data_IF_816128124812
#
_entry.id   IF_816128124812
#
_cell.length_a   1.000
_cell.length_b   1.000
_cell.length_c   1.000
_cell.angle_alpha   90.00
_cell.angle_beta   90.00
_cell.angle_gamma   90.00
#
_symmetry.space_group_name_H-M   'P 1'
#
loop_
_entity.id
_entity.type
_entity.pdbx_description
1 polymer ?
#
# COMPACT_ATOMS: atom_id res chain seq x y z
N UNK A 1 -8.50 -48.42 -39.30
CA UNK A 1 -8.69 -48.98 -37.71
C UNK A 1 -8.56 -47.61 -36.49
N UNK A 2 -9.62 -47.08 -36.23
CA UNK A 2 -9.58 -45.95 -35.00
C UNK A 2 -9.43 -47.39 -33.84
N UNK A 3 -8.72 -47.19 -33.02
CA UNK A 3 -8.80 -47.72 -31.51
C UNK A 3 -7.50 -47.30 -30.66
N UNK A 4 -7.74 -46.56 -29.40
CA UNK A 4 -7.39 -46.39 -28.63
C UNK A 4 -5.58 -45.66 -28.17
N UNK A 5 -5.49 -45.07 -27.22
CA UNK A 5 -5.76 -44.23 -26.09
C UNK A 5 -4.84 -43.13 -26.14
N UNK A 6 -6.03 -42.14 -25.40
CA UNK A 6 -5.69 -41.38 -24.78
C UNK A 6 -4.70 -41.30 -23.65
N UNK A 7 -4.86 -40.19 -22.65
CA UNK A 7 -4.02 -39.31 -21.25
C UNK A 7 -2.43 -39.43 -21.51
N UNK A 8 -1.98 -38.48 -21.50
CA UNK A 8 -0.63 -38.18 -20.81
C UNK A 8 -0.70 -36.31 -20.91
N UNK A 9 -1.82 -35.98 -20.25
CA UNK A 9 -1.91 -34.53 -19.86
C UNK A 9 -0.93 -34.73 -18.66
N UNK A 10 0.43 -34.58 -18.69
CA UNK A 10 1.02 -34.26 -17.19
C UNK A 10 1.90 -32.63 -17.95
N UNK A 11 1.07 -31.69 -18.59
CA UNK A 11 1.46 -30.59 -18.00
C UNK A 11 1.86 -29.78 -17.27
N UNK A 12 3.23 -30.27 -16.57
CA UNK A 12 3.94 -29.63 -15.33
C UNK A 12 4.76 -28.35 -16.27
N UNK A 13 4.09 -27.24 -15.76
CA UNK A 13 5.45 -26.40 -15.87
C UNK A 13 5.25 -25.66 -17.29
N UNK A 14 3.56 -24.94 -17.31
CA UNK A 14 3.87 -23.72 -17.94
C UNK A 14 2.69 -23.12 -17.42
N UNK A 15 2.71 -22.75 -16.28
CA UNK A 15 2.03 -21.07 -16.07
C UNK A 15 2.48 -20.02 -16.75
N UNK A 16 1.66 -19.89 -18.03
CA UNK A 16 1.63 -19.07 -18.53
C UNK A 16 1.56 -17.36 -18.10
N UNK A 17 2.74 -16.79 -17.82
CA UNK A 17 2.89 -15.20 -18.00
C UNK A 17 2.70 -14.64 -18.82
N UNK A 18 1.51 -14.34 -18.76
CA UNK A 18 0.96 -13.15 -20.00
C UNK A 18 1.89 -11.58 -18.64
N UNK A 19 2.17 -11.38 -19.70
CA UNK A 19 2.80 -10.04 -19.40
C UNK A 19 1.79 -8.61 -19.46
N UNK A 20 1.09 -8.80 -18.25
CA UNK A 20 -0.02 -8.06 -18.45
C UNK A 20 -1.33 -8.00 -17.25
N UNK A 21 -1.05 -9.32 -16.28
CA UNK A 21 -2.16 -9.58 -15.43
C UNK A 21 -1.60 -9.39 -13.81
N UNK A 22 -1.08 -8.54 -13.52
CA UNK A 22 -0.78 -8.83 -11.51
C UNK A 22 -1.62 -9.78 -10.98
N UNK A 23 -0.93 -10.31 -10.22
CA UNK A 23 -1.32 -11.13 -9.20
C UNK A 23 -2.16 -10.24 -8.20
N UNK A 24 -3.09 -10.48 -7.36
CA UNK A 24 -4.18 -10.29 -6.04
C UNK A 24 -3.20 -9.91 -5.65
N UNK A 25 -1.98 -10.55 -5.08
CA UNK A 25 -0.91 -9.80 -4.30
C UNK A 25 -0.29 -8.73 -4.77
N UNK A 26 -0.28 -8.86 -5.87
CA UNK A 26 0.71 -7.39 -6.34
C UNK A 26 -0.42 -6.28 -6.55
N UNK A 27 -1.46 -6.60 -6.95
CA UNK A 27 -2.37 -5.64 -6.87
C UNK A 27 -2.72 -5.28 -5.65
N UNK A 28 -2.83 -5.98 -4.64
CA UNK A 28 -3.35 -5.25 -3.14
C UNK A 28 -1.44 -4.63 -2.69
N UNK A 29 -0.76 -4.80 -2.76
CA UNK A 29 0.28 -4.01 -2.61
C UNK A 29 0.72 -2.63 -3.39
N UNK A 30 0.50 -3.03 -4.58
CA UNK A 30 0.18 -1.59 -5.17
C UNK A 30 -0.64 -0.33 -4.56
N UNK A 31 -1.57 -0.85 -4.37
CA UNK A 31 -2.67 -0.27 -4.05
C UNK A 31 -2.66 0.63 -2.34
N UNK A 32 -1.49 -0.49 -1.85
CA UNK A 32 -1.24 -0.25 -0.50
C UNK A 32 0.15 0.97 -0.21
N UNK A 33 0.67 0.87 -1.51
CA UNK A 33 1.68 1.52 -1.93
C UNK A 33 1.10 3.43 -2.19
N UNK A 34 0.01 3.10 -3.39
CA UNK A 34 -0.70 4.32 -3.65
C UNK A 34 -1.59 5.00 -2.26
N UNK A 35 -1.77 4.42 -1.59
CA UNK A 35 -2.66 4.84 -0.18
C UNK A 35 -1.23 5.36 0.65
N UNK A 36 -0.26 5.06 0.99
CA UNK A 36 0.77 5.37 1.47
C UNK A 36 1.19 6.88 0.63
N UNK A 37 1.21 7.21 -0.60
CA UNK A 37 1.66 7.98 -1.64
C UNK A 37 0.56 9.20 -1.40
N UNK A 38 -0.48 8.70 -1.38
CA UNK A 38 -1.85 9.73 -1.34
C UNK A 38 -1.34 10.42 -0.02
N UNK A 39 -0.93 9.58 1.30
CA UNK A 39 -1.43 10.20 2.45
C UNK A 39 0.19 11.32 2.28
N UNK A 40 1.36 10.81 2.05
CA UNK A 40 1.97 12.07 1.86
C UNK A 40 1.87 13.01 1.14
N UNK A 41 1.14 13.20 -0.10
CA UNK A 41 0.59 14.02 -1.07
C UNK A 41 -0.19 14.65 -0.27
N UNK A 42 -1.15 14.45 0.59
CA UNK A 42 -2.24 14.70 1.67
C UNK A 42 -1.46 16.31 2.61
N UNK A 43 -0.08 15.30 3.25
CA UNK A 43 0.93 16.00 3.73
C UNK A 43 0.94 17.04 3.43
N UNK A 44 1.64 16.76 2.18
CA UNK A 44 2.46 18.07 1.28
C UNK A 44 1.43 19.54 1.27
N UNK A 45 0.25 19.33 1.58
CA UNK A 45 -0.93 21.00 1.08
C UNK A 45 -0.98 21.06 2.16
N UNK A 46 -0.53 20.45 3.85
CA UNK A 46 -1.16 21.31 5.01
C UNK A 46 0.17 22.70 5.10
N UNK A 47 -0.25 24.31 5.39
CA UNK A 47 0.27 24.64 5.87
C UNK A 47 0.22 25.55 6.59
N UNK A 48 -1.38 25.01 7.07
CA UNK A 48 -2.14 26.16 8.07
C UNK A 48 -3.19 25.35 8.40
N UNK A 49 -4.28 25.80 9.91
CA UNK A 49 -5.55 24.83 10.43
C UNK A 49 -6.51 24.16 8.91
N UNK A 50 -6.53 25.37 8.15
CA UNK A 50 -7.83 24.52 7.49
C UNK A 50 -7.27 23.43 6.09
N UNK A 51 -5.80 23.49 5.76
CA UNK A 51 -5.52 22.57 4.94
C UNK A 51 -5.30 21.06 6.35
N UNK A 52 -4.80 21.54 7.10
CA UNK A 52 -4.60 20.70 8.07
C UNK A 52 -5.91 19.82 8.06
N UNK A 53 -7.01 20.27 8.04
CA UNK A 53 -8.47 19.67 8.65
C UNK A 53 -8.88 19.06 7.67
N UNK A 54 -8.31 19.84 6.25
CA UNK A 54 -8.69 19.06 5.00
C UNK A 54 -7.80 17.46 4.64
N UNK A 55 -6.43 18.09 4.51
CA UNK A 55 -5.50 16.84 5.16
C UNK A 55 -5.98 15.63 6.48
N UNK A 56 -6.33 15.77 7.16
CA UNK A 56 -6.91 14.77 8.40
C UNK A 56 -8.18 13.88 8.35
N UNK A 57 -8.89 15.06 7.25
CA UNK A 57 -10.54 14.05 6.83
C UNK A 57 -9.79 13.05 5.59
N UNK A 58 -9.08 13.30 4.68
CA UNK A 58 -8.28 12.63 3.81
C UNK A 58 -7.47 11.34 4.35
N UNK A 59 -6.49 11.59 5.34
CA UNK A 59 -5.87 10.87 6.05
C UNK A 59 -6.53 9.65 6.29
N UNK A 60 -7.56 10.16 6.77
CA UNK A 60 -8.70 9.18 8.20
C UNK A 60 -9.40 8.18 6.93
N UNK A 61 -9.63 8.87 5.87
CA UNK A 61 -10.45 7.46 5.09
C UNK A 61 -9.28 6.82 4.12
N UNK A 62 -8.00 7.73 3.86
CA UNK A 62 -7.14 6.43 3.22
C UNK A 62 -7.06 5.89 4.30
N UNK A 63 -6.19 5.75 5.62
CA UNK A 63 -6.33 5.05 6.59
C UNK A 63 -7.49 3.60 6.75
N UNK A 64 -8.60 3.86 6.39
CA UNK A 64 -9.68 2.76 6.07
C UNK A 64 -9.58 2.17 5.30
N UNK A 65 -9.38 2.83 4.05
CA UNK A 65 -9.09 1.93 2.82
C UNK A 65 -7.46 1.08 2.80
N UNK A 66 -6.68 1.36 3.40
CA UNK A 66 -5.64 1.10 3.65
C UNK A 66 -5.88 -0.39 5.15
N UNK A 67 -6.60 0.04 5.47
CA UNK A 67 -7.11 -1.19 6.92
C UNK A 67 -7.55 -2.34 5.93
N UNK A 68 -8.76 -2.18 4.80
CA UNK A 68 -9.37 -2.99 4.52
C UNK A 68 -8.67 -4.06 3.47
N UNK A 69 -7.72 -2.99 2.53
CA UNK A 69 -6.81 -3.85 1.22
C UNK A 69 -5.42 -4.25 2.31
N UNK A 70 -5.27 -4.30 3.88
CA UNK A 70 -4.02 -4.60 4.63
C UNK A 70 -5.22 -5.68 4.87
N UNK A 71 -6.08 -6.16 5.61
CA UNK A 71 -6.86 -7.54 5.31
C UNK A 71 -6.88 -8.34 4.57
N UNK A 72 -7.05 -8.03 3.28
CA UNK A 72 -7.09 -8.71 2.35
C UNK A 72 -5.59 -9.69 1.91
N UNK A 73 -4.81 -8.55 1.68
CA UNK A 73 -3.76 -8.64 1.20
C UNK A 73 -3.14 -10.07 2.52
N UNK A 74 -3.35 -9.76 3.78
CA UNK A 74 -3.19 -10.52 4.99
C UNK A 74 -3.91 -11.93 4.25
N UNK A 75 -4.96 -12.41 4.33
CA UNK A 75 -5.49 -13.48 3.76
C UNK A 75 -5.19 -13.66 2.86
N UNK A 76 -4.35 -12.96 1.43
CA UNK A 76 -3.84 -13.70 0.43
C UNK A 76 -2.41 -13.79 0.66
N UNK A 77 -1.93 -13.74 1.97
CA UNK A 77 -0.63 -14.13 2.40
C UNK A 77 0.00 -15.07 2.70
N UNK A 78 -1.24 -15.67 3.21
CA UNK A 78 -1.03 -17.07 3.81
C UNK A 78 -1.46 -18.21 2.72
N UNK A 79 -1.79 -17.84 1.08
CA UNK A 79 -1.85 -18.80 0.45
C UNK A 79 -0.20 -18.62 -0.08
N UNK A 80 0.69 -17.90 0.13
CA UNK A 80 1.97 -17.36 -0.88
C UNK A 80 3.19 -18.34 -0.41
N UNK A 81 3.92 -19.07 -1.19
CA UNK A 81 5.12 -19.54 -0.65
C UNK A 81 5.99 -18.37 -0.31
N UNK A 82 7.26 -19.35 0.25
CA UNK A 82 7.91 -18.13 0.77
C UNK A 82 8.81 -17.64 -0.06
N UNK A 83 9.35 -18.38 -1.46
CA UNK A 83 9.72 -17.43 -2.35
C UNK A 83 9.28 -16.82 -2.78
N UNK A 84 7.73 -16.70 -3.10
CA UNK A 84 6.78 -15.27 -3.50
C UNK A 84 6.86 -14.11 -2.42
N UNK A 85 6.92 -14.39 -1.20
CA UNK A 85 7.24 -13.25 -0.27
C UNK A 85 8.17 -12.44 -0.28
N UNK A 86 9.19 -13.80 -0.71
CA UNK A 86 10.53 -12.83 -0.20
C UNK A 86 10.59 -11.89 -1.83
N UNK A 87 9.91 -12.50 -2.61
CA UNK A 87 10.15 -11.78 -4.42
C UNK A 87 8.98 -10.25 -4.08
N UNK A 88 8.35 -9.84 -3.33
CA UNK A 88 6.94 -9.11 -3.07
C UNK A 88 7.63 -8.08 -2.01
N UNK A 89 8.77 -8.51 -0.99
CA UNK A 89 9.49 -7.85 0.00
C UNK A 89 10.52 -7.43 -0.93
N UNK A 90 11.07 -7.70 -1.61
CA UNK A 90 12.68 -7.23 -2.46
C UNK A 90 11.58 -6.12 -3.37
N UNK A 91 10.62 -6.47 -3.98
CA UNK A 91 9.90 -5.24 -4.97
C UNK A 91 9.32 -4.11 -4.13
N UNK A 92 8.94 -4.18 -3.32
CA UNK A 92 8.46 -3.38 -2.71
C UNK A 92 8.72 -2.46 -1.42
N UNK A 93 9.46 -3.13 -0.29
CA UNK A 93 10.02 -2.57 0.81
C UNK A 93 10.98 -1.31 0.22
N UNK A 94 11.70 -0.98 -0.49
CA UNK A 94 12.47 -0.24 -1.52
C UNK A 94 11.40 1.46 -1.23
N UNK A 95 10.11 0.57 -2.02
CA UNK A 95 9.23 1.86 -2.03
C UNK A 95 8.75 2.49 -0.76
N UNK A 96 7.96 0.99 0.33
CA UNK A 96 7.57 1.41 1.17
C UNK A 96 8.61 2.76 2.20
N UNK A 97 9.64 1.83 2.21
CA UNK A 97 10.88 2.69 2.48
C UNK A 97 11.18 4.45 2.04
N UNK A 98 10.82 4.00 0.68
CA UNK A 98 11.25 5.62 -0.18
C UNK A 98 9.82 6.76 0.31
N UNK A 99 8.45 6.19 0.27
CA UNK A 99 7.56 6.65 0.93
C UNK A 99 7.64 7.07 2.09
N UNK A 100 7.93 5.92 2.80
CA UNK A 100 7.62 6.10 4.65
C UNK A 100 9.19 7.60 5.09
N UNK A 101 10.03 7.77 4.23
CA UNK A 101 11.22 8.75 3.95
C UNK A 101 10.55 10.11 3.57
N UNK A 102 9.31 10.06 3.22
CA UNK A 102 8.76 10.90 2.47
C UNK A 102 7.82 11.75 3.09
N UNK A 103 6.84 10.67 3.77
CA UNK A 103 5.96 10.84 5.28
C UNK A 103 6.84 11.74 6.20
N UNK A 104 7.88 10.92 6.58
CA UNK A 104 8.37 11.64 7.87
C UNK A 104 8.97 12.85 7.70
N UNK A 105 9.72 13.37 6.30
CA UNK A 105 9.84 14.23 5.49
C UNK A 105 9.03 15.87 5.92
N UNK A 106 7.68 15.28 5.76
CA UNK A 106 6.70 16.10 5.57
C UNK A 106 6.11 16.31 6.53
N UNK A 107 6.59 15.61 7.58
CA UNK A 107 5.58 15.54 8.79
C UNK A 107 6.41 16.80 9.88
N UNK A 108 8.16 15.94 9.25
CA UNK A 108 8.81 17.45 10.36
C UNK A 108 8.72 18.62 9.41
N UNK A 109 8.34 18.91 8.17
CA UNK A 109 8.36 20.13 7.59
C UNK A 109 7.02 20.66 8.21
N UNK A 110 6.33 20.02 8.91
CA UNK A 110 4.93 20.62 9.15
C UNK A 110 5.17 20.75 11.19
N UNK A 111 5.92 20.29 11.77
CA UNK A 111 6.51 20.53 12.89
C UNK A 111 7.12 21.41 13.16
N UNK A 112 7.85 22.08 11.38
CA UNK A 112 8.67 23.33 11.76
C UNK A 112 8.19 24.59 11.36
N UNK A 113 7.44 24.26 10.26
CA UNK A 113 7.06 25.32 9.65
C UNK A 113 5.18 25.72 9.94
N UNK A 114 4.54 24.53 10.48
CA UNK A 114 3.62 25.02 10.97
C UNK A 114 3.45 25.44 12.44
N UNK A 115 3.30 26.21 12.53
CA UNK A 115 3.12 26.92 13.68
C UNK A 115 2.10 27.31 15.01
N UNK A 116 0.76 27.03 13.86
CA UNK A 116 -0.70 26.41 14.27
C UNK A 116 -0.72 25.31 15.25
N UNK A 117 -0.88 25.55 16.70
CA UNK A 117 -1.13 24.36 17.27
C UNK A 117 -2.13 23.54 17.03
N UNK A 118 -3.54 23.90 16.54
CA UNK A 118 -4.74 23.36 16.40
C UNK A 118 -4.22 22.80 15.01
N UNK A 119 -3.99 23.16 14.28
CA UNK A 119 -3.27 22.53 13.01
C UNK A 119 -2.29 21.09 13.72
N UNK A 120 -1.34 21.33 14.02
CA UNK A 120 -0.40 20.29 14.81
C UNK A 120 -1.32 19.15 15.39
N UNK A 121 -2.54 19.50 15.98
CA UNK A 121 -3.22 18.93 17.25
C UNK A 121 -4.17 17.67 16.15
N UNK A 122 -4.41 18.40 15.73
CA UNK A 122 -5.98 17.41 14.54
C UNK A 122 -5.06 16.49 13.46
N UNK A 123 -4.06 17.24 12.51
CA UNK A 123 -2.93 16.07 12.17
C UNK A 123 -2.56 15.06 13.19
N UNK A 124 -2.19 15.25 13.84
CA UNK A 124 -1.34 13.81 14.98
C UNK A 124 -2.92 13.20 15.69
N UNK A 125 -3.46 13.79 15.80
CA UNK A 125 -4.71 12.77 15.77
C UNK A 125 -5.09 12.00 14.83
N UNK A 126 -5.51 12.28 13.68
CA UNK A 126 -5.45 11.70 12.15
C UNK A 126 -4.64 10.15 12.08
N UNK A 127 -3.41 10.51 12.18
CA UNK A 127 -1.83 9.60 12.47
C UNK A 127 -1.89 8.99 13.20
N UNK A 128 -2.63 9.39 14.41
CA UNK A 128 -2.40 8.22 15.52
C UNK A 128 -3.53 7.30 15.07
N UNK A 129 -4.88 7.60 14.50
CA UNK A 129 -5.89 6.87 14.11
C UNK A 129 -5.73 5.83 12.87
N UNK A 130 -4.08 6.00 12.46
CA UNK A 130 -3.85 4.92 11.89
C UNK A 130 -3.32 3.98 12.38
N UNK A 131 -3.13 3.40 13.57
CA UNK A 131 -2.31 2.32 14.42
C UNK A 131 -2.86 1.27 14.73
#
# INVERSE_FOLDING_TARGET
MLKNALMAVAVLGLVVCLPGCKSKQEQAADQMIDVMQDIANALKTVKDKESAEAAATQIKDLAKKGSEIGKEYKELEKAMSKEERKKMDETYEPKVEEIGKQIEAEMKRIATEVKDPAALMKLGAAMAEMK
#
